data_IF_862120883078
#
_entry.id   IF_862120883078
#
_cell.length_a   1.000
_cell.length_b   1.000
_cell.length_c   1.000
_cell.angle_alpha   90.00
_cell.angle_beta   90.00
_cell.angle_gamma   90.00
#
_symmetry.space_group_name_H-M   'P 1'
#
loop_
_entity.id
_entity.type
_entity.pdbx_description
1 polymer ?
#
# COMPACT_ATOMS: atom_id res chain seq x y z
N UNK A 1 13.99 -16.98 16.23
CA UNK A 1 12.90 -15.68 16.81
C UNK A 1 12.62 -14.97 15.74
N UNK A 2 11.28 -15.16 14.97
CA UNK A 2 11.39 -14.92 13.79
C UNK A 2 10.85 -13.31 13.96
N UNK A 3 11.26 -12.46 12.97
CA UNK A 3 10.80 -11.28 12.31
C UNK A 3 9.35 -11.17 12.48
N UNK A 4 8.74 -12.16 12.00
CA UNK A 4 7.20 -12.09 11.64
C UNK A 4 6.64 -12.57 13.12
N UNK A 5 7.67 -13.10 13.77
CA UNK A 5 6.57 -13.49 15.41
C UNK A 5 6.50 -12.66 16.08
N UNK A 6 7.34 -11.43 16.25
CA UNK A 6 6.77 -9.91 16.60
C UNK A 6 5.35 -10.11 16.40
N UNK A 7 4.16 -10.05 17.68
CA UNK A 7 2.90 -9.11 17.39
C UNK A 7 3.54 -7.80 16.57
N UNK A 8 4.27 -6.96 16.84
CA UNK A 8 4.44 -5.52 16.11
C UNK A 8 4.05 -5.63 15.30
N UNK A 9 4.90 -6.61 14.37
CA UNK A 9 5.18 -6.41 12.86
C UNK A 9 3.93 -7.28 12.27
N UNK A 10 3.35 -8.05 12.85
CA UNK A 10 1.49 -8.48 13.03
C UNK A 10 0.32 -7.50 12.59
N UNK A 11 0.71 -6.98 14.12
CA UNK A 11 -0.37 -5.53 13.84
C UNK A 11 0.34 -4.51 13.25
N UNK A 12 1.07 -4.51 12.72
CA UNK A 12 1.74 -3.22 11.77
C UNK A 12 1.25 -3.61 10.08
N UNK A 13 1.30 -4.88 9.84
CA UNK A 13 0.82 -5.08 8.58
C UNK A 13 -1.24 -5.49 8.37
N UNK A 14 -1.67 -5.21 9.40
CA UNK A 14 -3.10 -5.57 9.95
C UNK A 14 -3.60 -3.96 9.25
N UNK A 15 -2.86 -2.82 10.01
CA UNK A 15 -2.91 -1.64 10.47
C UNK A 15 -2.79 -1.37 8.47
N UNK A 16 -1.78 -1.59 8.19
CA UNK A 16 -1.17 -1.04 6.89
C UNK A 16 -2.32 -1.42 6.03
N UNK A 17 -2.38 -2.75 5.62
CA UNK A 17 -3.64 -3.16 4.68
C UNK A 17 -5.13 -2.87 4.73
N UNK A 18 -5.72 -2.37 6.32
CA UNK A 18 -6.67 -2.10 6.37
C UNK A 18 -6.90 -0.40 6.65
N UNK A 19 -5.76 0.41 6.67
CA UNK A 19 -5.26 1.68 6.32
C UNK A 19 -5.41 1.80 4.76
N UNK A 20 -4.87 0.81 4.19
CA UNK A 20 -4.85 1.24 2.88
C UNK A 20 -6.48 0.64 2.23
N UNK A 21 -6.76 -0.52 2.21
CA UNK A 21 -7.91 -0.63 1.69
C UNK A 21 -9.33 0.99 1.98
N UNK A 22 -9.28 1.25 3.31
CA UNK A 22 -10.15 2.55 4.09
C UNK A 22 -9.61 3.86 2.61
N UNK A 23 -8.18 3.57 2.31
CA UNK A 23 -7.90 4.99 1.18
C UNK A 23 -8.26 4.44 0.12
N UNK A 24 -8.34 3.21 -0.47
CA UNK A 24 -8.96 3.11 -1.83
C UNK A 24 -10.52 3.18 -1.67
N UNK A 25 -11.17 3.08 -0.68
CA UNK A 25 -12.87 2.85 -0.67
C UNK A 25 -12.96 4.35 -0.85
N UNK A 26 -12.36 5.32 -0.03
CA UNK A 26 -12.63 6.67 0.17
C UNK A 26 -11.82 7.63 -1.10
N UNK A 27 -11.13 6.75 -2.09
CA UNK A 27 -11.02 7.11 -3.81
C UNK A 27 -12.11 6.97 -4.24
N UNK A 28 -12.41 6.46 -4.47
CA UNK A 28 -13.97 6.50 -4.83
C UNK A 28 -14.62 7.54 -5.31
N UNK A 29 -14.54 8.79 -4.25
CA UNK A 29 -15.08 9.48 -3.84
C UNK A 29 -14.06 11.15 -3.78
N UNK A 30 -12.83 10.19 -4.35
CA UNK A 30 -11.73 11.60 -4.91
C UNK A 30 -11.59 12.99 -5.78
N UNK A 31 -12.90 12.53 -6.70
CA UNK A 31 -13.76 13.53 -7.69
C UNK A 31 -14.44 14.46 -6.82
N UNK A 32 -15.44 14.01 -5.67
CA UNK A 32 -16.08 15.07 -4.71
C UNK A 32 -14.98 15.57 -3.79
N UNK A 33 -13.95 15.55 -3.73
CA UNK A 33 -13.44 16.20 -3.03
C UNK A 33 -13.01 17.25 -3.66
N UNK A 34 -12.93 18.70 -2.43
CA UNK A 34 -12.50 19.76 -2.89
C UNK A 34 -10.18 19.95 -2.24
N UNK A 35 -10.14 21.41 -3.19
CA UNK A 35 -9.00 21.31 -3.46
C UNK A 35 -8.52 20.66 -2.19
N UNK A 36 -8.16 20.83 -1.26
CA UNK A 36 -7.76 20.69 0.15
C UNK A 36 -7.75 19.18 0.52
N UNK A 37 -8.89 18.59 -0.04
CA UNK A 37 -9.19 17.40 0.53
C UNK A 37 -8.47 16.05 -0.55
N UNK A 38 -8.47 16.98 -1.87
CA UNK A 38 -7.67 16.11 -2.78
C UNK A 38 -6.20 15.73 -2.35
N UNK A 39 -5.05 17.01 -1.92
CA UNK A 39 -3.96 17.09 -1.54
C UNK A 39 -4.05 16.62 -0.07
N UNK A 40 -4.95 16.27 0.70
CA UNK A 40 -4.34 15.32 1.76
C UNK A 40 -5.00 13.98 1.53
N UNK A 41 -5.97 13.40 0.75
CA UNK A 41 -5.93 12.42 -0.11
C UNK A 41 -4.70 11.37 -0.66
N UNK A 42 -4.05 12.26 -1.48
CA UNK A 42 -2.90 12.43 -1.97
C UNK A 42 -1.51 12.01 -1.09
N UNK A 43 -1.55 12.92 0.13
CA UNK A 43 -0.69 12.87 0.82
C UNK A 43 -0.68 11.74 1.76
N UNK A 44 -2.17 10.97 2.35
CA UNK A 44 -2.51 10.09 3.07
C UNK A 44 -1.66 8.88 2.25
N UNK A 45 -2.06 8.86 0.59
CA UNK A 45 -1.78 7.50 -0.15
C UNK A 45 -0.19 7.97 -0.07
N UNK A 46 0.26 8.42 -0.36
CA UNK A 46 1.92 8.58 -0.61
C UNK A 46 2.55 7.96 1.14
N UNK A 47 1.57 8.81 1.85
CA UNK A 47 2.61 7.82 3.55
C UNK A 47 2.16 6.04 3.40
N UNK A 48 0.96 5.93 3.15
CA UNK A 48 1.07 4.44 3.19
C UNK A 48 1.74 3.73 1.89
N UNK A 49 2.03 4.14 0.59
CA UNK A 49 2.67 3.38 -0.15
C UNK A 49 4.48 3.94 0.14
N UNK A 50 4.91 4.32 1.42
CA UNK A 50 5.76 4.68 1.85
C UNK A 50 5.85 3.81 2.70
N UNK A 51 5.34 3.41 4.12
CA UNK A 51 5.19 2.36 4.89
C UNK A 51 5.10 0.91 4.07
N UNK A 52 4.29 0.64 2.82
CA UNK A 52 4.23 -0.69 2.11
C UNK A 52 5.41 -0.71 1.69
N UNK A 53 6.34 0.21 0.98
CA UNK A 53 7.27 -0.23 0.39
C UNK A 53 8.45 -0.47 1.45
N UNK A 54 8.81 0.32 2.65
CA UNK A 54 9.46 -0.46 3.75
C UNK A 54 9.47 -1.93 4.26
N UNK A 55 7.28 -1.90 4.64
CA UNK A 55 7.56 -3.16 4.78
C UNK A 55 7.78 -4.50 3.67
N UNK A 56 7.45 -4.43 2.62
CA UNK A 56 7.99 -5.59 1.46
C UNK A 56 9.45 -5.50 1.61
N UNK A 57 10.61 -4.11 1.81
CA UNK A 57 11.70 -4.37 1.62
C UNK A 57 12.78 -5.39 2.74
N UNK A 58 11.71 -4.97 4.13
CA UNK A 58 11.58 -5.27 5.44
C UNK A 58 11.78 -7.02 5.25
N UNK A 59 10.68 -7.61 4.27
CA UNK A 59 10.55 -8.86 3.96
C UNK A 59 11.11 -9.35 3.22
N UNK A 60 11.92 -8.92 2.00
CA UNK A 60 12.56 -9.44 1.07
C UNK A 60 14.15 -9.82 1.49
N UNK A 61 14.23 -8.62 2.42
CA UNK A 61 15.68 -9.25 3.08
C UNK A 61 15.09 -10.20 4.91
N UNK A 62 14.11 -10.55 5.05
CA UNK A 62 13.54 -11.45 5.84
C UNK A 62 13.97 -12.75 5.56
N UNK A 63 15.14 -13.33 6.48
CA UNK A 63 15.23 -15.31 6.09
C UNK A 63 13.97 -16.14 6.88
N UNK A 64 13.05 -15.29 7.30
CA UNK A 64 12.19 -15.90 7.76
C UNK A 64 11.13 -16.72 6.85
N UNK A 65 10.69 -18.22 7.31
CA UNK A 65 10.03 -18.69 6.52
C UNK A 65 8.67 -18.69 6.33
N UNK A 66 8.02 -17.83 7.82
CA UNK A 66 6.95 -17.25 7.94
C UNK A 66 6.74 -16.16 7.10
N UNK A 67 7.73 -15.62 6.64
CA UNK A 67 7.69 -13.37 5.89
C UNK A 67 7.66 -14.28 4.43
N UNK A 68 8.37 -15.19 3.73
CA UNK A 68 8.11 -16.07 2.45
C UNK A 68 6.26 -16.53 2.52
N UNK A 69 6.18 -16.97 3.17
CA UNK A 69 4.75 -17.40 3.07
C UNK A 69 3.56 -16.98 3.20
N UNK A 70 3.88 -15.71 3.89
CA UNK A 70 2.76 -14.53 3.60
C UNK A 70 2.90 -13.49 2.46
N UNK A 71 4.55 -13.17 1.34
CA UNK A 71 4.39 -13.07 0.43
C UNK A 71 4.31 -13.68 -0.65
N UNK A 72 3.68 -14.74 -0.39
CA UNK A 72 3.30 -15.87 -1.54
C UNK A 72 1.76 -15.62 -1.34
N UNK A 73 1.16 -15.52 -0.12
CA UNK A 73 -0.22 -15.31 0.13
C UNK A 73 -0.51 -14.08 -0.58
N UNK A 74 0.15 -12.86 -0.71
CA UNK A 74 0.20 -11.82 -0.77
C UNK A 74 0.22 -11.82 -2.50
N UNK A 75 1.24 -12.33 -3.19
CA UNK A 75 1.43 -12.60 -4.52
C UNK A 75 0.07 -13.40 -4.93
N UNK A 76 -0.59 -14.47 -4.54
CA UNK A 76 -1.67 -15.23 -4.83
C UNK A 76 -2.60 -14.50 -4.79
N UNK A 77 -3.16 -13.31 -3.81
CA UNK A 77 -4.27 -12.55 -4.04
C UNK A 77 -3.83 -11.50 -4.79
N UNK A 78 -2.91 -10.88 -5.11
CA UNK A 78 -3.20 -9.76 -6.38
C UNK A 78 -2.86 -10.71 -7.91
N UNK A 79 -2.41 -11.65 -7.79
CA UNK A 79 -2.29 -12.41 -9.12
C UNK A 79 -3.58 -12.70 -8.96
N UNK A 80 -4.98 -12.92 -8.56
CA UNK A 80 -6.31 -13.10 -8.61
C UNK A 80 -6.62 -11.50 -8.97
N UNK A 81 -6.22 -10.85 -9.05
CA UNK A 81 -6.47 -9.76 -9.52
C UNK A 81 -5.66 -9.20 -10.65
N UNK A 82 -5.29 -10.33 -10.89
CA UNK A 82 -4.14 -9.84 -12.49
C UNK A 82 -3.16 -9.72 -12.19
N UNK A 83 -2.95 -8.68 -11.01
CA UNK A 83 -1.24 -7.50 -11.04
C UNK A 83 -0.11 -8.77 -9.81
N UNK A 84 0.72 -7.86 -10.23
CA UNK A 84 2.01 -8.35 -9.38
C UNK A 84 2.09 -6.98 -8.62
N UNK A 85 2.55 -7.60 -6.91
CA UNK A 85 3.18 -6.35 -6.30
C UNK A 85 3.63 -4.89 -6.74
N UNK A 86 4.59 -5.25 -7.69
CA UNK A 86 5.39 -3.93 -8.56
C UNK A 86 4.82 -3.64 -9.66
N UNK A 87 3.52 -4.37 -9.98
CA UNK A 87 2.78 -3.46 -11.12
C UNK A 87 1.54 -2.76 -10.02
N UNK A 88 1.14 -3.16 -8.98
CA UNK A 88 0.40 -2.51 -8.55
C UNK A 88 1.07 -1.37 -7.78
N UNK A 89 2.28 -1.22 -7.18
CA UNK A 89 3.33 0.23 -6.46
C UNK A 89 3.37 0.77 -8.33
N UNK A 90 3.48 0.05 -9.50
CA UNK A 90 3.99 1.08 -10.25
C UNK A 90 2.25 2.07 -10.94
N UNK A 91 1.73 1.28 -10.89
CA UNK A 91 0.20 2.04 -11.28
C UNK A 91 -0.65 2.71 -10.01
N UNK A 92 -0.19 2.20 -9.05
CA UNK A 92 -0.05 3.55 -7.84
C UNK A 92 0.83 4.72 -8.07
N UNK A 93 1.20 4.52 -8.03
CA UNK A 93 2.49 6.09 -8.65
C UNK A 93 1.90 6.72 -9.64
N UNK A 94 1.68 6.17 -10.97
CA UNK A 94 1.13 7.00 -12.09
C UNK A 94 -0.17 7.26 -11.82
N UNK A 95 -1.12 7.21 -11.00
CA UNK A 95 -2.51 7.34 -10.20
C UNK A 95 -2.09 8.17 -9.17
N UNK A 96 -1.39 8.44 -8.57
CA UNK A 96 -0.79 9.84 -7.78
C UNK A 96 0.00 11.11 -8.61
N UNK A 97 0.27 10.56 -9.59
CA UNK A 97 0.79 11.59 -10.27
C UNK A 97 0.04 12.29 -11.00
N UNK A 98 -1.12 11.62 -11.69
CA UNK A 98 -2.54 11.94 -12.73
C UNK A 98 -2.94 13.11 -11.37
N UNK A 99 -3.28 12.74 -10.06
CA UNK A 99 -4.05 13.08 -9.00
C UNK A 99 -3.25 14.26 -8.69
N UNK A 100 -1.89 14.63 -8.78
CA UNK A 100 -1.08 15.72 -8.50
C UNK A 100 -1.46 16.67 -9.62
N UNK A 101 -1.53 16.54 -10.91
CA UNK A 101 -1.49 17.56 -12.05
C UNK A 101 -2.83 18.08 -12.21
N UNK A 102 -3.83 17.26 -10.89
CA UNK A 102 -5.28 17.88 -11.07
C UNK A 102 -4.90 19.09 -9.94
N UNK A 103 -4.79 19.47 -9.23
CA UNK A 103 -4.51 19.82 -8.15
C UNK A 103 -3.70 21.34 -8.36
N UNK A 104 -2.33 21.08 -8.95
CA UNK A 104 -1.42 21.86 -9.53
C UNK A 104 -1.34 22.06 -10.75
N UNK A 105 -2.15 23.08 -11.88
CA UNK A 105 -1.74 23.14 -13.17
C UNK A 105 -0.63 23.86 -13.77
#
# INVERSE_FOLDING_TARGET
>A
MGFFDSEIVQEEAKSLFGDYQSLIQLGSEYGKFDREGKKLYIEQMEAIMERYRIFMKRFELSEDFSAQMTMEQLKTQLNQFGMTPEQMFSQMNVTLERMKSQIDP
#
